data_IF_637995349154
#
_entry.id   IF_637995349154
#
_cell.length_a   1.000
_cell.length_b   1.000
_cell.length_c   1.000
_cell.angle_alpha   90.00
_cell.angle_beta   90.00
_cell.angle_gamma   90.00
#
_symmetry.space_group_name_H-M   'P 1'
#
loop_
_entity.id
_entity.type
_entity.pdbx_description
1 polymer ?
#
# COMPACT_ATOMS: atom_id res chain seq x y z
N UNK A 1 -20.31 0.98 0.00
CA UNK A 1 -21.45 0.84 -0.65
C UNK A 1 -21.74 2.21 -2.33
N UNK A 2 -22.46 1.79 -2.88
CA UNK A 2 -22.20 1.96 -4.45
C UNK A 2 -22.83 3.32 -3.91
N UNK A 3 -23.48 4.03 -3.72
CA UNK A 3 -23.91 5.77 -3.36
C UNK A 3 -22.25 6.49 -2.95
N UNK A 4 -21.42 5.65 -1.87
CA UNK A 4 -20.18 6.42 -1.70
C UNK A 4 -19.09 6.37 -3.18
N UNK A 5 -19.15 5.54 -3.60
CA UNK A 5 -17.99 5.25 -4.97
C UNK A 5 -18.85 6.53 -5.91
N UNK A 6 -20.08 6.70 -6.10
CA UNK A 6 -20.19 7.73 -6.63
C UNK A 6 -20.05 8.98 -6.28
N UNK A 7 -20.08 9.59 -5.24
CA UNK A 7 -19.74 10.60 -4.38
C UNK A 7 -17.99 10.70 -4.50
N UNK A 8 -17.39 9.67 -4.68
CA UNK A 8 -16.04 9.62 -4.79
C UNK A 8 -15.72 9.92 -6.82
N UNK A 9 -16.35 9.39 -6.90
CA UNK A 9 -16.05 9.46 -9.13
C UNK A 9 -16.49 11.00 -9.42
N UNK A 10 -17.36 11.71 -8.58
CA UNK A 10 -17.62 13.32 -8.48
C UNK A 10 -16.96 14.07 -8.12
N UNK A 11 -15.67 13.68 -7.00
CA UNK A 11 -14.71 14.61 -6.73
C UNK A 11 -13.31 14.03 -7.32
N UNK A 12 -13.84 13.31 -8.70
CA UNK A 12 -12.50 13.23 -9.67
C UNK A 12 -11.43 11.93 -8.76
N UNK A 13 -12.45 10.98 -8.03
CA UNK A 13 -10.98 9.83 -8.15
C UNK A 13 -11.81 8.31 -8.70
N UNK A 14 -11.06 8.50 -9.49
CA UNK A 14 -11.77 7.08 -10.77
C UNK A 14 -12.12 5.95 -9.87
N UNK A 15 -12.88 5.20 -10.18
CA UNK A 15 -13.06 3.52 -10.08
C UNK A 15 -11.79 3.03 -10.09
N UNK A 16 -11.17 2.05 -9.26
CA UNK A 16 -10.16 1.16 -9.62
C UNK A 16 -10.09 -0.41 -10.53
N UNK A 17 -9.86 -0.25 -11.66
CA UNK A 17 -9.79 -1.17 -12.72
C UNK A 17 -9.26 -2.78 -12.38
N UNK A 18 -9.89 -3.15 -11.27
CA UNK A 18 -9.05 -4.44 -10.90
C UNK A 18 -10.36 -5.24 -9.84
N UNK A 19 -10.41 -6.74 -10.75
CA UNK A 19 -11.70 -7.83 -10.83
C UNK A 19 -11.08 -8.19 -9.15
N UNK A 20 -10.00 -8.19 -8.74
CA UNK A 20 -10.00 -8.76 -7.11
C UNK A 20 -8.70 -8.17 -6.64
N UNK A 21 -8.80 -7.59 -4.93
CA UNK A 21 -7.84 -7.03 -4.23
C UNK A 21 -7.07 -8.11 -3.63
N UNK A 22 -5.88 -8.34 -3.37
CA UNK A 22 -5.13 -9.35 -2.49
C UNK A 22 -4.39 -8.45 -1.50
N UNK A 23 -3.77 -9.38 -0.78
CA UNK A 23 -2.98 -8.57 0.23
C UNK A 23 -3.63 -8.52 1.25
N UNK A 24 -3.18 -8.13 2.29
CA UNK A 24 -3.34 -7.06 3.53
C UNK A 24 -4.70 -6.15 3.61
N UNK A 25 -4.65 -5.25 2.39
CA UNK A 25 -5.77 -4.72 1.98
C UNK A 25 -7.00 -5.34 1.41
N UNK A 26 -7.13 -6.35 0.60
CA UNK A 26 -8.29 -7.70 0.57
C UNK A 26 -8.26 -7.67 1.62
N UNK A 27 -7.76 -8.95 2.71
CA UNK A 27 -8.39 -9.03 3.78
C UNK A 27 -8.93 -8.45 4.66
N UNK A 28 -8.53 -7.15 4.95
CA UNK A 28 -9.04 -6.19 5.85
C UNK A 28 -10.41 -5.53 5.36
N UNK A 29 -10.49 -5.46 3.54
CA UNK A 29 -11.70 -5.33 3.14
C UNK A 29 -12.68 -6.60 3.50
N UNK A 30 -11.76 -7.71 3.17
CA UNK A 30 -13.26 -8.33 3.53
C UNK A 30 -13.93 -9.07 4.90
N UNK A 31 -12.66 -8.62 5.56
CA UNK A 31 -13.30 -8.78 6.88
C UNK A 31 -14.82 -7.59 7.30
N UNK A 32 -14.12 -6.15 6.92
CA UNK A 32 -15.11 -5.12 7.15
C UNK A 32 -16.28 -5.35 5.93
N UNK A 33 -16.14 -5.94 4.74
CA UNK A 33 -17.95 -6.57 4.58
C UNK A 33 -18.72 -7.52 5.20
N UNK A 34 -17.79 -8.62 6.03
CA UNK A 34 -18.12 -9.38 6.77
C UNK A 34 -19.29 -8.45 8.31
N UNK A 35 -18.16 -7.97 8.56
CA UNK A 35 -18.79 -6.70 10.08
C UNK A 35 -19.36 -5.98 9.62
N UNK A 36 -20.06 -5.34 8.53
CA UNK A 36 -20.43 -4.41 7.57
C UNK A 36 -20.41 -3.01 8.02
N UNK A 37 -18.69 -3.19 8.28
CA UNK A 37 -17.95 -1.72 8.47
C UNK A 37 -18.06 -0.71 7.03
N UNK A 38 -18.63 0.13 6.85
CA UNK A 38 -17.99 1.07 5.74
C UNK A 38 -16.34 1.32 5.54
N UNK A 39 -15.67 0.25 4.28
CA UNK A 39 -14.42 0.42 3.73
C UNK A 39 -14.49 0.99 2.73
N UNK A 40 -13.13 1.81 2.83
CA UNK A 40 -12.62 1.97 1.07
C UNK A 40 -11.04 1.44 1.13
N UNK A 41 -10.69 1.21 -0.04
CA UNK A 41 -9.28 1.24 -0.75
C UNK A 41 -8.72 2.48 -1.50
N UNK A 42 -7.44 3.64 -1.29
CA UNK A 42 -7.08 4.37 -2.49
C UNK A 42 -6.13 3.68 -3.17
N UNK A 43 -6.17 3.70 -3.89
CA UNK A 43 -5.13 2.97 -5.25
C UNK A 43 -4.55 4.89 -5.76
N UNK A 44 -3.21 4.59 -6.09
CA UNK A 44 -2.46 5.53 -7.08
C UNK A 44 -1.57 4.86 -7.30
N UNK A 45 -1.12 4.88 -8.61
CA UNK A 45 -0.06 5.01 -9.67
C UNK A 45 1.30 5.18 -9.11
N UNK A 46 2.43 4.26 -8.83
CA UNK A 46 3.06 4.80 -8.24
C UNK A 46 4.38 3.93 -8.90
N UNK A 47 5.94 4.89 -9.08
CA UNK A 47 6.81 4.34 -9.61
C UNK A 47 7.70 2.99 -8.84
N UNK A 48 7.90 1.75 -9.71
CA UNK A 48 8.18 0.69 -8.38
C UNK A 48 9.29 0.94 -8.29
N UNK A 49 10.24 1.87 -9.21
CA UNK A 49 11.91 1.97 -8.79
C UNK A 49 12.71 3.22 -7.84
N UNK A 50 11.52 4.44 -7.97
CA UNK A 50 11.87 5.66 -7.25
C UNK A 50 10.94 5.89 -6.85
N UNK A 51 11.54 6.98 -5.47
CA UNK A 51 10.13 8.02 -4.71
C UNK A 51 9.62 8.18 -5.20
N UNK A 52 8.06 8.70 -5.28
CA UNK A 52 7.20 9.26 -5.99
C UNK A 52 6.54 10.13 -5.19
N UNK A 53 7.09 11.44 -4.57
CA UNK A 53 6.31 12.53 -3.43
C UNK A 53 4.66 12.84 -3.91
N UNK A 54 4.91 12.92 -4.99
CA UNK A 54 3.62 13.15 -6.65
C UNK A 54 2.09 12.32 -5.79
N UNK A 55 2.47 11.03 -6.00
CA UNK A 55 1.61 9.87 -5.90
C UNK A 55 1.38 10.04 -4.52
N UNK A 56 2.09 10.11 -3.31
CA UNK A 56 2.08 10.02 -2.05
C UNK A 56 0.89 11.22 -1.85
N UNK A 57 0.76 12.65 -2.41
CA UNK A 57 0.58 14.15 -2.59
C UNK A 57 -1.23 13.72 -2.83
N UNK A 58 -1.19 13.10 -3.74
CA UNK A 58 -2.25 12.56 -4.74
C UNK A 58 -2.90 12.16 -3.13
N UNK A 59 -2.50 10.92 -2.89
CA UNK A 59 -3.07 10.61 -1.89
C UNK A 59 -3.56 11.20 -0.64
N UNK A 60 -3.10 11.77 -0.18
CA UNK A 60 -3.29 12.65 1.01
C UNK A 60 -4.37 13.96 0.30
N UNK A 61 -4.02 14.21 -0.62
CA UNK A 61 -5.15 15.43 -1.20
C UNK A 61 -6.92 14.78 -1.14
N UNK A 62 -6.91 13.19 -2.05
CA UNK A 62 -8.26 12.71 -1.46
C UNK A 62 -8.50 12.58 -0.85
N UNK A 63 -7.88 11.43 0.62
CA UNK A 63 -7.71 11.78 1.80
C UNK A 63 -8.25 13.13 2.33
N UNK A 64 -7.79 14.07 2.34
CA UNK A 64 -8.22 15.53 2.94
C UNK A 64 -9.74 15.91 2.14
N UNK A 65 -9.87 15.63 1.20
CA UNK A 65 -11.49 15.84 0.27
C UNK A 65 -12.27 14.94 0.81
N UNK A 66 -11.94 13.49 1.21
CA UNK A 66 -12.61 12.40 1.27
C UNK A 66 -13.28 13.10 2.81
N UNK A 67 -12.53 13.28 3.99
CA UNK A 67 -12.97 13.50 5.52
C UNK A 67 -12.65 14.90 6.01
N UNK A 68 -12.71 15.84 5.03
CA UNK A 68 -12.28 17.02 5.20
C UNK A 68 -11.41 17.47 6.31
N UNK A 69 -10.36 16.35 6.15
CA UNK A 69 -9.02 16.37 6.74
C UNK A 69 -8.14 17.83 6.49
N UNK A 70 -7.12 18.62 7.76
CA UNK A 70 -6.04 19.26 7.02
C UNK A 70 -5.20 19.20 7.09
N UNK A 71 -4.40 18.07 5.73
CA UNK A 71 -3.68 17.38 6.51
C UNK A 71 -2.52 18.07 5.64
N UNK A 72 -1.25 19.07 6.16
CA UNK A 72 -0.56 20.26 5.52
C UNK A 72 0.26 18.94 4.86
N UNK A 73 0.80 19.65 3.26
CA UNK A 73 1.91 18.74 2.60
C UNK A 73 3.15 19.71 2.17
N UNK A 74 3.28 21.20 3.10
CA UNK A 74 4.06 21.87 2.40
C UNK A 74 5.83 21.34 2.52
N UNK A 75 5.98 20.15 3.20
CA UNK A 75 7.22 19.55 3.44
C UNK A 75 7.09 18.07 3.12
N UNK A 76 6.25 17.55 2.50
CA UNK A 76 6.01 16.48 1.98
C UNK A 76 7.29 15.55 0.93
N UNK A 77 7.94 16.55 -0.05
CA UNK A 77 8.91 15.88 -0.80
C UNK A 77 10.10 15.42 0.24
N UNK A 78 10.47 15.89 1.00
CA UNK A 78 11.72 15.88 2.24
C UNK A 78 11.35 14.84 2.62
N UNK A 79 10.00 15.29 3.32
CA UNK A 79 10.16 13.68 4.19
C UNK A 79 9.72 12.42 3.63
N UNK A 80 9.28 12.30 2.20
CA UNK A 80 8.98 11.19 1.63
C UNK A 80 10.14 10.62 1.17
N UNK A 81 11.24 11.41 0.55
CA UNK A 81 12.89 10.77 0.49
C UNK A 81 13.46 10.04 1.64
N UNK A 82 13.25 10.67 2.99
CA UNK A 82 13.93 10.46 4.25
C UNK A 82 13.27 9.19 4.68
N UNK A 83 11.96 9.10 4.34
CA UNK A 83 10.77 7.67 5.08
C UNK A 83 11.01 6.66 4.14
N UNK A 84 11.43 7.11 2.59
CA UNK A 84 12.04 5.88 1.79
C UNK A 84 13.07 5.28 1.94
N UNK A 85 14.08 6.00 2.35
CA UNK A 85 15.56 5.36 2.52
C UNK A 85 15.79 4.39 4.54
N UNK A 86 14.83 5.34 5.42
CA UNK A 86 14.62 4.27 6.56
C UNK A 86 13.93 3.45 6.42
N UNK A 87 12.73 3.08 5.27
CA UNK A 87 11.90 1.97 5.00
C UNK A 87 12.66 0.87 4.21
N UNK A 88 13.99 1.59 3.16
CA UNK A 88 14.73 0.55 2.09
C UNK A 88 15.37 -0.07 3.73
N UNK A 89 16.18 0.64 4.33
CA UNK A 89 17.04 0.63 5.80
C UNK A 89 16.35 -1.03 6.38
N UNK A 90 15.02 -0.44 6.35
CA UNK A 90 14.38 -1.57 7.30
C UNK A 90 14.40 -2.93 6.96
N UNK A 91 13.26 -2.76 5.01
CA UNK A 91 13.27 -3.83 4.67
C UNK A 91 14.97 -4.92 4.61
N UNK A 92 16.16 -4.07 4.09
CA UNK A 92 17.34 -4.65 4.32
C UNK A 92 17.76 -5.38 5.77
N UNK A 93 17.47 -5.11 6.60
CA UNK A 93 17.51 -5.41 7.75
C UNK A 93 16.63 -6.74 7.98
N UNK A 94 15.36 -6.44 7.67
CA UNK A 94 14.71 -7.68 7.74
C UNK A 94 14.64 -8.87 6.72
N UNK A 95 15.25 -8.43 5.58
CA UNK A 95 15.63 -9.70 4.75
C UNK A 95 16.82 -10.00 5.42
N UNK A 96 17.48 -9.84 5.75
CA UNK A 96 19.26 -10.10 6.85
C UNK A 96 18.67 -11.05 7.84
N UNK A 97 18.05 -10.23 8.41
CA UNK A 97 17.35 -11.40 9.54
C UNK A 97 16.78 -12.70 9.16
N UNK A 98 15.97 -12.71 8.37
CA UNK A 98 15.25 -13.56 7.32
C UNK A 98 16.35 -14.35 6.60
N UNK A 99 17.08 -13.91 6.75
CA UNK A 99 18.64 -15.29 6.00
C UNK A 99 17.87 -16.24 6.67
N UNK A 100 17.28 -16.94 6.99
CA UNK A 100 16.91 -18.39 6.71
C UNK A 100 18.00 -19.11 6.47
N UNK A 101 18.88 -20.03 6.97
CA UNK A 101 20.37 -20.48 6.28
C UNK A 101 19.61 -21.58 5.32
N UNK A 102 20.22 -21.06 4.20
CA UNK A 102 19.80 -21.56 2.89
C UNK A 102 19.76 -23.53 3.51
N UNK A 103 18.35 -23.67 3.10
CA UNK A 103 18.27 -25.22 3.57
C UNK A 103 19.19 -25.93 2.67
N UNK A 104 20.17 -26.57 3.28
CA UNK A 104 21.71 -27.33 3.01
C UNK A 104 20.32 -28.24 2.02
N UNK A 105 20.81 -28.22 0.89
CA UNK A 105 20.24 -29.28 0.09
C UNK A 105 20.72 -30.65 1.07
N UNK A 106 19.66 -31.45 1.58
CA UNK A 106 20.18 -32.57 1.81
C UNK A 106 20.59 -33.52 0.90
N UNK A 107 22.32 -33.91 1.14
CA UNK A 107 22.69 -34.46 -0.08
C UNK A 107 21.66 -35.65 -0.49
N UNK A 108 21.63 -35.68 -1.77
CA UNK A 108 20.69 -36.90 -2.37
C UNK A 108 21.55 -38.19 -1.49
N UNK A 109 21.00 -38.73 -0.96
CA UNK A 109 21.15 -40.23 -0.28
C UNK A 109 21.72 -40.72 -2.00
N UNK A 110 22.75 -41.32 -1.63
CA UNK A 110 23.32 -41.91 -3.52
C UNK A 110 22.96 -43.61 -3.07
N UNK A 111 21.55 -43.80 -3.07
CA UNK A 111 20.76 -45.33 -2.61
C UNK A 111 19.56 -44.45 -2.68
N UNK A 112 18.94 -44.36 -4.19
CA UNK A 112 17.83 -43.78 -5.12
C UNK A 112 17.81 -43.52 -6.48
#
# INVERSE_FOLDING_TARGET
GPKRLDELVKKGVSAAESAVIFGIGGALLNECIISKLPALSLLTHVSSTLPDPDSVLTLIKSLNDMYDLKIKTDVLEMTVSKIHEELDRVVKEYNESRNIPTMKKTPETMYG
#
